data_IF_633420714275
#
_entry.id   IF_633420714275
#
_cell.length_a   1.000
_cell.length_b   1.000
_cell.length_c   1.000
_cell.angle_alpha   90.00
_cell.angle_beta   90.00
_cell.angle_gamma   90.00
#
_symmetry.space_group_name_H-M   'P 1'
#
loop_
_entity.id
_entity.type
_entity.pdbx_description
1 polymer ?
#
# COMPACT_ATOMS: atom_id res chain seq x y z
N UNK A 1 -22.18 -4.98 -22.19
CA UNK A 1 -22.25 -6.30 -22.60
C UNK A 1 -20.22 -6.02 -21.93
N UNK A 2 -20.29 -6.57 -20.71
CA UNK A 2 -18.48 -7.37 -20.44
C UNK A 2 -18.17 -8.59 -21.49
N UNK A 3 -17.33 -7.86 -22.20
CA UNK A 3 -16.95 -9.15 -22.79
C UNK A 3 -16.11 -10.20 -22.41
N UNK A 4 -15.96 -11.25 -22.69
CA UNK A 4 -15.44 -12.46 -21.79
C UNK A 4 -13.89 -11.94 -20.78
N UNK A 5 -14.23 -11.75 -19.91
CA UNK A 5 -13.16 -11.32 -18.68
C UNK A 5 -11.95 -12.68 -18.93
N UNK A 6 -10.63 -12.05 -19.07
CA UNK A 6 -9.54 -12.86 -19.38
C UNK A 6 -9.05 -13.49 -17.63
N UNK A 7 -9.67 -14.79 -17.41
CA UNK A 7 -9.47 -15.23 -16.50
C UNK A 7 -7.70 -15.30 -16.26
N UNK A 8 -8.23 -14.69 -15.05
CA UNK A 8 -6.03 -14.94 -14.79
C UNK A 8 -6.37 -16.18 -13.74
N UNK A 9 -5.14 -16.80 -13.94
CA UNK A 9 -4.72 -18.05 -13.44
C UNK A 9 -3.46 -17.82 -13.03
N UNK A 10 -2.71 -18.58 -11.82
CA UNK A 10 -1.33 -18.57 -11.64
C UNK A 10 -0.66 -19.84 -11.96
N UNK A 11 -1.17 -20.55 -12.60
CA UNK A 11 -0.42 -22.03 -12.82
C UNK A 11 0.37 -21.72 -14.18
N UNK A 12 0.23 -20.72 -14.74
CA UNK A 12 1.09 -20.31 -16.01
C UNK A 12 2.48 -19.52 -14.95
N UNK A 13 3.57 -19.85 -15.68
CA UNK A 13 4.84 -19.55 -14.93
C UNK A 13 5.06 -18.13 -15.06
N UNK A 14 4.56 -17.81 -16.47
CA UNK A 14 5.29 -16.71 -16.81
C UNK A 14 4.03 -15.22 -16.27
N UNK A 15 2.98 -16.02 -16.18
CA UNK A 15 2.07 -14.63 -15.31
C UNK A 15 2.30 -14.62 -14.09
N UNK A 16 2.58 -15.80 -13.41
CA UNK A 16 3.33 -15.41 -12.14
C UNK A 16 4.00 -14.51 -12.17
N UNK A 17 5.56 -14.65 -12.49
CA UNK A 17 6.82 -14.06 -12.62
C UNK A 17 6.47 -12.73 -13.16
N UNK A 18 5.26 -12.28 -13.87
CA UNK A 18 4.79 -11.13 -14.44
C UNK A 18 4.42 -10.70 -13.16
N UNK A 19 3.27 -10.81 -12.44
CA UNK A 19 2.05 -10.50 -10.68
C UNK A 19 3.52 -10.44 -10.12
N UNK A 20 4.26 -10.95 -9.76
CA UNK A 20 5.35 -10.73 -8.62
C UNK A 20 6.11 -10.04 -9.15
N UNK A 21 6.80 -9.04 -10.35
CA UNK A 21 7.59 -8.62 -10.51
C UNK A 21 6.74 -6.83 -10.55
N UNK A 22 5.47 -7.05 -10.79
CA UNK A 22 4.31 -6.15 -11.56
C UNK A 22 4.08 -5.12 -9.58
N UNK A 23 3.43 -6.39 -9.38
CA UNK A 23 2.84 -5.89 -7.46
C UNK A 23 3.71 -5.93 -6.84
N UNK A 24 4.99 -6.58 -6.18
CA UNK A 24 5.77 -6.61 -4.98
C UNK A 24 6.14 -5.35 -4.95
N UNK A 25 6.44 -4.89 -5.53
CA UNK A 25 7.09 -3.14 -4.69
C UNK A 25 6.01 -2.17 -4.27
N UNK A 26 4.50 -2.21 -5.50
CA UNK A 26 3.53 -1.77 -4.21
C UNK A 26 3.22 -2.42 -3.15
N UNK A 27 3.06 -3.55 -3.41
CA UNK A 27 2.81 -4.47 -1.73
C UNK A 27 3.56 -3.85 -0.70
N UNK A 28 4.97 -4.13 -1.28
CA UNK A 28 5.90 -3.75 0.05
C UNK A 28 5.30 -2.28 1.27
N UNK A 29 5.55 -1.66 -0.23
CA UNK A 29 5.14 0.01 0.22
C UNK A 29 3.99 0.08 1.13
N UNK A 30 2.70 -1.07 0.27
CA UNK A 30 1.68 -0.72 1.29
C UNK A 30 1.67 -1.72 2.50
N UNK A 31 2.45 -2.38 3.12
CA UNK A 31 2.80 -3.43 4.04
C UNK A 31 3.71 -2.26 4.80
N UNK A 32 4.69 -1.74 4.62
CA UNK A 32 5.35 -0.17 5.05
C UNK A 32 4.21 0.67 5.91
N UNK A 33 2.95 0.70 5.47
CA UNK A 33 1.90 1.96 6.52
C UNK A 33 1.97 1.00 7.85
N UNK A 34 1.80 -0.53 7.71
CA UNK A 34 1.55 -1.45 9.07
C UNK A 34 2.97 -1.50 10.11
N UNK A 35 3.84 -1.57 9.40
CA UNK A 35 5.25 -2.19 10.07
C UNK A 35 6.40 -1.02 9.40
N UNK A 36 7.01 -0.97 10.51
CA UNK A 36 8.07 0.69 10.65
C UNK A 36 9.86 -0.03 9.28
N UNK A 37 9.86 -1.63 9.30
CA UNK A 37 10.69 -2.44 9.30
C UNK A 37 10.43 -3.25 7.51
N UNK A 38 11.13 -2.62 6.57
CA UNK A 38 10.85 -2.50 5.14
C UNK A 38 11.42 -3.99 5.04
N UNK A 39 12.06 -5.09 6.02
CA UNK A 39 12.11 -6.53 5.88
C UNK A 39 11.09 -6.96 6.49
N UNK A 40 10.52 -6.70 7.38
CA UNK A 40 9.40 -7.45 7.95
C UNK A 40 8.17 -7.49 6.36
N UNK A 41 7.89 -5.75 6.34
CA UNK A 41 7.45 -5.72 5.42
C UNK A 41 7.32 -6.77 3.83
N UNK A 42 8.80 -6.84 3.59
CA UNK A 42 9.18 -8.11 2.79
C UNK A 42 8.27 -9.61 2.90
N UNK A 43 8.74 -10.01 3.66
CA UNK A 43 8.36 -10.82 4.21
C UNK A 43 7.13 -11.44 4.56
N UNK A 44 6.17 -10.55 5.15
CA UNK A 44 4.59 -10.06 5.26
C UNK A 44 4.27 -9.78 3.54
N UNK A 45 4.56 -9.52 3.02
CA UNK A 45 4.57 -9.63 1.40
C UNK A 45 4.24 -10.63 0.89
N UNK A 46 5.76 -11.66 0.72
CA UNK A 46 5.95 -12.76 0.09
C UNK A 46 5.02 -13.89 0.89
N UNK A 47 5.13 -13.75 2.59
CA UNK A 47 4.20 -14.42 3.00
C UNK A 47 2.65 -14.35 2.46
N UNK A 48 2.33 -13.48 2.03
CA UNK A 48 0.90 -13.35 1.56
C UNK A 48 0.92 -13.41 -0.02
N UNK A 49 1.39 -13.36 -0.76
CA UNK A 49 1.91 -13.88 -1.82
C UNK A 49 1.83 -15.49 -1.99
N UNK A 50 2.50 -15.91 -1.42
CA UNK A 50 2.79 -17.70 -1.26
C UNK A 50 0.93 -18.27 -0.91
N UNK A 51 0.36 -17.58 0.37
CA UNK A 51 -1.02 -18.19 0.88
C UNK A 51 -1.81 -17.50 -0.85
N UNK A 52 -1.87 -16.90 -1.55
CA UNK A 52 -2.47 -16.81 -2.73
C UNK A 52 -2.46 -17.11 -3.82
N UNK A 53 -0.69 -18.05 -3.97
CA UNK A 53 -0.74 -19.00 -4.46
C UNK A 53 -1.08 -20.29 -4.47
N UNK A 54 -0.79 -20.61 -3.22
CA UNK A 54 -1.43 -21.86 -2.77
C UNK A 54 -3.01 -22.45 -2.93
N UNK A 55 -3.31 -21.27 -2.75
CA UNK A 55 -5.34 -21.25 -2.78
C UNK A 55 -5.40 -21.57 -4.28
N UNK A 56 -5.10 -21.28 -5.23
CA UNK A 56 -5.15 -21.64 -6.85
C UNK A 56 -6.25 -21.02 -7.48
N UNK A 57 -6.64 -19.61 -7.15
CA UNK A 57 -7.24 -19.06 -7.22
C UNK A 57 -7.82 -18.74 -8.80
N UNK A 58 -9.10 -18.54 -9.50
CA UNK A 58 -8.76 -17.23 -10.72
C UNK A 58 -9.51 -16.45 -10.35
N UNK A 59 -9.11 -14.99 -11.27
CA UNK A 59 -9.61 -13.98 -10.72
C UNK A 59 -10.22 -13.37 -12.16
N UNK A 60 -11.67 -12.72 -12.16
CA UNK A 60 -12.31 -12.19 -13.44
C UNK A 60 -11.10 -11.25 -14.24
N UNK A 61 -10.41 -10.28 -13.70
CA UNK A 61 -9.47 -9.40 -14.49
C UNK A 61 -8.65 -8.97 -13.35
N UNK A 62 -7.81 -8.08 -13.69
CA UNK A 62 -6.42 -7.68 -12.99
C UNK A 62 -6.62 -6.55 -12.14
N UNK A 63 -8.06 -6.16 -11.78
CA UNK A 63 -8.67 -5.05 -11.01
C UNK A 63 -8.55 -6.05 -9.70
N UNK A 64 -9.42 -7.26 -10.18
CA UNK A 64 -9.86 -8.51 -8.95
C UNK A 64 -8.81 -8.91 -8.24
N UNK A 65 -7.71 -9.03 -9.19
CA UNK A 65 -6.41 -10.00 -8.61
C UNK A 65 -5.59 -9.17 -7.79
N UNK A 66 -5.56 -7.40 -8.22
CA UNK A 66 -4.91 -6.23 -7.31
C UNK A 66 -5.41 -5.93 -6.28
N UNK A 67 -6.89 -6.21 -5.86
CA UNK A 67 -7.49 -5.70 -4.59
C UNK A 67 -7.46 -6.80 -3.97
N UNK A 68 -7.52 -7.96 -4.22
CA UNK A 68 -7.34 -9.23 -3.38
C UNK A 68 -6.00 -9.50 -3.12
N UNK A 69 -4.68 -9.17 -3.89
CA UNK A 69 -3.50 -9.15 -3.52
C UNK A 69 -3.42 -8.45 -2.11
N UNK A 70 -3.86 -6.91 -2.24
CA UNK A 70 -3.39 -5.99 -1.20
C UNK A 70 -4.44 -5.98 -0.22
N UNK A 71 -5.66 -7.24 -0.04
CA UNK A 71 -6.40 -7.32 0.96
C UNK A 71 -5.91 -8.48 1.28
N UNK A 72 -4.73 -9.75 1.19
CA UNK A 72 -4.11 -10.29 1.28
C UNK A 72 -2.99 -9.83 2.52
N UNK A 73 -2.05 -9.15 1.84
CA UNK A 73 -0.77 -8.20 2.48
C UNK A 73 -1.81 -7.80 4.02
N UNK A 74 -3.19 -7.02 3.36
CA UNK A 74 -2.84 -5.97 4.64
C UNK A 74 -3.43 -7.51 5.67
N UNK A 75 -4.10 -8.48 5.03
CA UNK A 75 -4.75 -9.45 6.80
C UNK A 75 -3.40 -9.84 7.26
N UNK A 76 -2.65 -10.14 6.69
CA UNK A 76 -1.09 -10.91 7.36
C UNK A 76 -0.43 -9.50 8.15
N UNK A 77 -0.40 -8.66 7.73
CA UNK A 77 0.32 -7.36 8.69
C UNK A 77 -0.91 -7.19 9.55
N UNK A 78 -1.90 -7.19 9.65
CA UNK A 78 -2.64 -6.49 10.54
C UNK A 78 -2.99 -8.27 11.62
N UNK A 79 -2.46 -9.18 11.24
CA UNK A 79 -1.94 -10.30 12.19
C UNK A 79 -0.76 -10.30 12.93
N UNK A 80 0.44 -9.75 12.04
CA UNK A 80 1.38 -9.37 12.66
C UNK A 80 1.58 -8.49 13.65
N UNK A 81 0.68 -7.33 13.79
CA UNK A 81 0.32 -6.27 14.77
C UNK A 81 -0.59 -7.09 15.49
N UNK A 82 -1.05 -7.47 15.63
CA UNK A 82 -1.47 -8.54 16.91
C UNK A 82 -0.90 -9.19 17.53
N UNK A 83 0.33 -10.12 16.98
CA UNK A 83 1.21 -10.85 18.20
C UNK A 83 2.31 -9.51 18.69
N UNK A 84 2.39 -8.92 18.05
CA UNK A 84 3.76 -8.12 18.02
C UNK A 84 3.29 -6.45 18.96
N UNK A 85 2.37 -6.19 19.14
CA UNK A 85 1.74 -5.41 19.76
C UNK A 85 2.94 -4.32 20.83
N UNK A 86 3.72 -5.33 21.24
CA UNK A 86 4.60 -5.11 22.31
C UNK A 86 5.83 -4.66 22.26
N UNK A 87 6.33 -4.70 20.80
CA UNK A 87 7.62 -4.48 20.29
C UNK A 87 8.11 -3.11 18.85
N UNK A 88 7.03 -2.28 18.62
CA UNK A 88 7.83 -1.62 17.66
C UNK A 88 7.42 0.06 18.14
N UNK A 89 8.97 0.43 18.45
CA UNK A 89 9.31 1.90 18.54
C UNK A 89 9.25 2.39 17.09
N UNK A 90 8.90 3.88 16.98
CA UNK A 90 8.52 4.20 15.78
C UNK A 90 9.76 5.49 15.23
N UNK A 91 10.80 4.93 16.01
CA UNK A 91 12.36 5.62 15.39
C UNK A 91 13.02 5.37 14.57
N UNK A 92 13.12 5.72 13.67
CA UNK A 92 14.08 5.79 12.45
C UNK A 92 13.63 4.53 11.51
N UNK A 93 12.37 4.81 10.62
CA UNK A 93 12.12 4.35 9.67
C UNK A 93 12.60 4.73 7.71
N UNK A 94 13.60 5.10 7.37
CA UNK A 94 14.44 6.07 6.27
C UNK A 94 13.73 4.10 5.01
N UNK A 95 12.27 4.73 4.71
CA UNK A 95 11.64 3.66 3.64
C UNK A 95 12.38 3.67 2.72
N UNK A 96 13.92 2.70 2.25
CA UNK A 96 14.56 3.03 1.38
C UNK A 96 13.62 2.55 0.02
N UNK A 97 12.69 2.20 -0.04
CA UNK A 97 11.35 1.56 -0.97
C UNK A 97 10.86 2.97 -1.57
N UNK A 98 11.15 3.87 -0.97
CA UNK A 98 10.51 5.21 -1.96
C UNK A 98 11.80 6.02 -2.45
N UNK A 99 12.94 5.61 -2.43
CA UNK A 99 14.05 5.86 -3.27
C UNK A 99 14.13 4.81 -4.34
N UNK A 100 13.08 4.16 -4.37
CA UNK A 100 12.92 3.20 -5.96
C UNK A 100 13.48 4.11 -7.36
N UNK A 101 14.52 3.70 -7.89
CA UNK A 101 14.36 3.75 -9.47
C UNK A 101 14.01 4.68 -10.20
N UNK A 102 14.21 6.26 -9.61
CA UNK A 102 13.42 7.22 -10.14
C UNK A 102 15.41 8.15 -10.18
N UNK A 103 15.93 7.86 -11.49
CA UNK A 103 16.62 8.65 -12.26
C UNK A 103 16.41 10.12 -11.99
N UNK A 104 16.20 10.88 -10.81
CA UNK A 104 14.99 11.82 -10.86
C UNK A 104 16.18 12.68 -9.74
N UNK A 105 16.02 14.40 -10.39
CA UNK A 105 16.76 15.28 -9.62
C UNK A 105 16.51 14.97 -7.52
N UNK A 106 18.19 14.85 -7.13
CA UNK A 106 18.35 15.23 -5.59
C UNK A 106 17.05 15.72 -4.53
N UNK A 107 16.12 16.68 -5.25
CA UNK A 107 15.27 17.98 -4.77
C UNK A 107 14.39 17.24 -4.59
N UNK A 108 13.98 16.44 -5.63
CA UNK A 108 12.60 15.92 -5.47
C UNK A 108 12.53 14.42 -4.65
N UNK A 109 13.90 13.51 -4.73
CA UNK A 109 13.89 12.66 -3.84
C UNK A 109 13.63 12.99 -2.27
N UNK A 110 14.34 14.42 -1.77
CA UNK A 110 14.42 14.99 -0.43
C UNK A 110 12.89 15.05 -0.16
N UNK A 111 12.32 15.57 -1.04
CA UNK A 111 10.94 15.71 -1.15
C UNK A 111 10.41 14.22 -0.63
N UNK A 112 9.99 13.83 -1.93
CA UNK A 112 9.35 12.86 -1.47
C UNK A 112 10.01 11.52 -0.07
N UNK A 113 10.76 11.68 0.13
CA UNK A 113 10.89 11.51 1.56
C UNK A 113 10.34 12.10 2.68
N UNK A 114 10.28 13.21 2.70
CA UNK A 114 9.73 14.20 3.78
C UNK A 114 8.12 13.94 3.38
N UNK A 115 7.75 13.44 2.67
CA UNK A 115 6.57 13.24 2.48
C UNK A 115 5.81 12.00 2.87
N UNK A 116 6.74 11.12 2.89
CA UNK A 116 6.92 9.48 3.04
C UNK A 116 7.10 9.75 4.71
N UNK A 117 7.78 10.30 5.49
CA UNK A 117 8.15 10.86 6.71
C UNK A 117 6.69 11.49 7.70
N UNK A 118 6.09 12.26 6.87
CA UNK A 118 4.54 13.18 7.23
C UNK A 118 3.67 11.72 7.26
N UNK A 119 3.34 10.57 6.13
CA UNK A 119 2.90 9.85 6.39
C UNK A 119 2.61 9.03 7.31
N UNK A 120 4.27 8.69 7.58
CA UNK A 120 4.46 7.31 8.94
C UNK A 120 3.79 8.13 10.33
N UNK A 121 3.85 9.25 10.10
CA UNK A 121 3.58 9.74 11.53
C UNK A 121 1.61 9.58 11.51
N UNK A 122 1.08 9.52 10.16
CA UNK A 122 -0.20 9.66 10.44
C UNK A 122 -0.78 8.67 11.49
N UNK A 123 -2.22 8.48 12.09
CA UNK A 123 -2.87 7.02 12.13
C UNK A 123 -2.73 6.09 10.89
N UNK A 124 -2.78 4.55 11.34
CA UNK A 124 -2.65 3.78 10.41
C UNK A 124 -3.67 3.83 9.21
N UNK A 125 -4.99 4.15 9.68
CA UNK A 125 -5.86 4.18 9.04
C UNK A 125 -6.17 5.40 7.93
N UNK A 126 -5.07 6.69 8.29
CA UNK A 126 -5.11 7.31 7.67
C UNK A 126 -4.26 7.30 6.32
N UNK A 127 -2.95 6.60 6.51
CA UNK A 127 -1.74 6.36 6.03
C UNK A 127 -2.31 5.40 4.64
N UNK A 128 -2.94 4.15 5.15
CA UNK A 128 -3.30 2.97 4.22
C UNK A 128 -4.94 3.78 3.11
N UNK A 129 -5.60 5.00 3.71
CA UNK A 129 -6.07 5.42 2.68
C UNK A 129 -5.53 6.54 1.68
N UNK A 130 -4.69 7.30 1.98
CA UNK A 130 -3.65 7.87 0.94
C UNK A 130 -2.83 6.85 0.19
N UNK A 131 -2.54 5.83 0.84
CA UNK A 131 -1.50 5.23 0.20
C UNK A 131 -2.59 4.56 -0.98
N UNK A 132 -3.64 3.83 -0.85
CA UNK A 132 -4.48 3.41 -1.62
C UNK A 132 -4.59 4.31 -2.57
N UNK A 133 -5.14 5.42 -2.81
CA UNK A 133 -5.79 6.32 -3.36
C UNK A 133 -5.04 7.28 -4.15
N UNK A 134 -3.42 7.78 -3.74
CA UNK A 134 -2.76 8.64 -4.23
C UNK A 134 -1.77 7.79 -5.03
N UNK A 135 -1.12 6.31 -4.10
CA UNK A 135 -0.07 6.04 -4.92
C UNK A 135 -0.68 4.63 -5.81
N UNK A 136 -1.19 3.91 -5.50
CA UNK A 136 -1.69 2.65 -6.22
C UNK A 136 -3.02 2.91 -6.97
N UNK A 137 -3.46 4.39 -6.98
CA UNK A 137 -4.63 4.78 -8.25
C UNK A 137 -6.04 3.73 -8.02
N UNK A 138 -6.59 3.04 -6.74
CA UNK A 138 -7.98 2.50 -6.73
C UNK A 138 -8.49 3.85 -6.29
N UNK A 139 -9.61 3.15 -7.25
CA UNK A 139 -10.74 3.50 -6.84
C UNK A 139 -11.84 3.25 -5.49
N UNK A 140 -12.92 4.25 -4.88
CA UNK A 140 -13.11 4.50 -3.41
C UNK A 140 -14.13 2.79 -3.72
N UNK A 141 -14.38 2.11 -4.76
CA UNK A 141 -15.01 0.75 -4.15
C UNK A 141 -14.10 -0.50 -4.14
N UNK A 142 -12.70 -0.50 -4.58
CA UNK A 142 -11.77 -1.24 -4.25
C UNK A 142 -11.18 -0.78 -2.82
N UNK A 143 -10.75 0.30 -2.85
CA UNK A 143 -10.89 0.24 -1.30
C UNK A 143 -11.62 0.44 -0.22
N UNK A 144 -12.63 -0.05 -0.60
CA UNK A 144 -13.46 0.13 0.32
C UNK A 144 -13.78 -1.40 0.06
N UNK A 145 -13.40 -2.29 -0.31
CA UNK A 145 -12.94 -4.07 -0.51
C UNK A 145 -11.39 -4.63 0.23
N UNK A 146 -10.54 -3.31 0.19
CA UNK A 146 -9.75 -3.58 0.83
C UNK A 146 -9.45 -3.36 1.64
N UNK A 147 -10.41 -2.39 2.20
CA UNK A 147 -9.68 -1.61 4.01
C UNK A 147 -11.25 -2.67 4.87
N UNK A 148 -12.35 -3.21 3.87
CA UNK A 148 -13.78 -3.31 4.63
C UNK A 148 -14.70 -2.58 5.67
N UNK A 149 -14.38 -1.50 4.49
CA UNK A 149 -15.32 -0.27 4.83
C UNK A 149 -16.65 0.03 3.92
N UNK A 150 -17.03 0.79 4.20
CA UNK A 150 -18.14 1.41 3.55
C UNK A 150 -17.85 2.42 2.75
N UNK A 151 -18.39 2.87 2.01
CA UNK A 151 -18.15 4.38 0.91
C UNK A 151 -18.40 5.33 1.87
N UNK A 152 -18.92 5.72 2.85
CA UNK A 152 -18.96 6.72 3.70
C UNK A 152 -18.05 6.82 4.06
N UNK A 153 -17.29 5.70 5.12
CA UNK A 153 -16.53 5.34 6.09
C UNK A 153 -15.13 6.11 4.99
N UNK A 154 -14.81 5.56 4.19
CA UNK A 154 -13.84 5.53 2.87
C UNK A 154 -13.85 7.04 2.78
N UNK A 155 -15.10 7.79 2.40
CA UNK A 155 -14.86 9.32 1.81
C UNK A 155 -14.31 10.19 3.45
N UNK A 156 -14.73 9.27 4.71
CA UNK A 156 -14.91 10.70 5.86
C UNK A 156 -13.11 10.15 6.27
N UNK A 157 -12.84 8.70 6.07
CA UNK A 157 -11.11 8.79 6.42
C UNK A 157 -10.46 9.94 5.64
N UNK A 158 -10.22 9.47 4.09
CA UNK A 158 -10.39 10.40 3.02
C UNK A 158 -9.68 11.95 3.53
N UNK A 159 -11.09 12.39 3.89
CA UNK A 159 -11.19 13.90 3.98
C UNK A 159 -10.21 14.62 5.30
N UNK A 160 -10.53 13.24 6.60
CA UNK A 160 -9.52 13.54 7.42
C UNK A 160 -8.10 13.37 7.56
N UNK A 161 -7.41 12.19 6.77
CA UNK A 161 -6.39 12.23 6.29
C UNK A 161 -5.42 13.25 5.47
N UNK A 162 -6.42 13.89 4.63
CA UNK A 162 -5.91 14.95 3.73
C UNK A 162 -5.45 15.95 4.57
N UNK A 163 -6.55 16.59 5.29
CA UNK A 163 -6.44 17.59 6.74
C UNK A 163 -5.12 17.07 7.53
N UNK A 164 -5.20 15.86 7.56
CA UNK A 164 -3.69 15.92 8.69
C UNK A 164 -2.44 15.57 7.89
N UNK A 165 -2.39 15.46 6.53
CA UNK A 165 -1.17 14.82 5.98
C UNK A 165 -0.88 16.48 5.38
N UNK A 166 -1.98 17.60 5.32
CA UNK A 166 -1.58 18.97 4.95
C UNK A 166 -1.13 19.32 6.20
N UNK A 167 -1.46 19.47 7.04
CA UNK A 167 -1.02 20.16 8.73
C UNK A 167 0.36 19.67 8.92
N UNK A 168 0.57 18.67 8.53
CA UNK A 168 1.75 17.83 8.96
C UNK A 168 3.15 18.43 8.02
N UNK A 169 2.36 18.54 6.60
CA UNK A 169 3.49 18.73 5.46
C UNK A 169 3.77 20.26 5.43
N UNK A 170 2.51 21.11 6.09
CA UNK A 170 2.88 22.33 6.41
C UNK A 170 3.49 23.07 7.32
N UNK A 171 4.18 21.96 8.39
CA UNK A 171 4.99 21.72 9.47
C UNK A 171 6.59 21.90 9.35
N UNK A 172 6.59 21.05 8.26
CA UNK A 172 8.04 20.61 7.43
C UNK A 172 8.54 21.73 6.43
N UNK A 173 7.55 22.61 6.17
CA UNK A 173 7.89 23.62 4.91
C UNK A 173 7.21 23.41 3.53
N UNK A 174 6.51 22.33 3.91
CA UNK A 174 6.30 22.06 2.31
C UNK A 174 4.65 22.34 1.82
N UNK A 175 4.61 23.41 1.23
CA UNK A 175 3.21 23.94 1.12
C UNK A 175 2.09 23.40 -0.38
N UNK A 176 1.26 24.11 -0.70
CA UNK A 176 0.66 23.11 -1.36
C UNK A 176 1.21 23.46 -3.05
N UNK A 177 1.75 24.80 -3.01
CA UNK A 177 2.46 24.75 -4.58
C UNK A 177 3.57 23.85 -5.08
N UNK A 178 4.07 23.27 -4.29
CA UNK A 178 5.32 22.38 -4.05
C UNK A 178 4.63 20.71 -4.38
N UNK A 179 3.13 20.57 -4.20
CA UNK A 179 2.75 19.45 -4.46
C UNK A 179 1.89 19.31 -6.37
#
# INVERSE_FOLDING_TARGET
MAGPGVKISFQDGKSLETIIHTYSDPLVRFACCYVASPDIAEELMEDALTDVLIRDREFEDEAHLKAYLYKAVRHRCLNYLRFHRKFVPLEDVECALFAGNLEGDVIKKERDRAVFSCLQELPLQYRQVLMLTYFDGFAIGEICTILSRSPKQVYNLLSRAKTSLKTSLEKVGITHEDI
#
